data_IF_570255971838
#
_entry.id   IF_570255971838
#
_cell.length_a   1.000
_cell.length_b   1.000
_cell.length_c   1.000
_cell.angle_alpha   90.00
_cell.angle_beta   90.00
_cell.angle_gamma   90.00
#
_symmetry.space_group_name_H-M   'P 1'
#
loop_
_entity.id
_entity.type
_entity.pdbx_description
1 polymer ?
#
# COMPACT_ATOMS: atom_id res chain seq x y z
N UNK A 1 -5.20 -11.69 -11.85
CA UNK A 1 -5.52 -11.55 -13.45
C UNK A 1 -5.06 -9.87 -13.94
N UNK A 2 -4.15 -9.88 -14.67
CA UNK A 2 -3.24 -8.69 -14.96
C UNK A 2 -4.72 -7.56 -15.67
N UNK A 3 -5.06 -8.12 -16.32
CA UNK A 3 -6.51 -7.52 -16.70
C UNK A 3 -7.01 -6.77 -15.75
N UNK A 4 -7.77 -7.59 -14.47
CA UNK A 4 -8.41 -6.33 -13.71
C UNK A 4 -7.22 -5.47 -12.78
N UNK A 5 -5.79 -5.58 -12.95
CA UNK A 5 -5.31 -4.41 -12.46
C UNK A 5 -5.40 -3.38 -13.24
N UNK A 6 -4.93 -3.87 -14.40
CA UNK A 6 -5.35 -2.59 -15.35
C UNK A 6 -6.70 -1.86 -16.04
N UNK A 7 -7.74 -2.82 -15.89
CA UNK A 7 -9.07 -2.05 -15.67
C UNK A 7 -9.06 -1.36 -14.34
N UNK A 8 -8.79 -1.34 -13.31
CA UNK A 8 -8.63 -0.53 -11.88
C UNK A 8 -8.01 0.85 -12.63
N UNK A 9 -7.15 0.87 -13.56
CA UNK A 9 -5.87 1.91 -13.01
C UNK A 9 -6.71 3.29 -14.34
N UNK A 10 -7.56 1.75 -15.68
CA UNK A 10 -7.79 2.77 -16.47
C UNK A 10 -9.83 3.11 -15.85
N UNK A 11 -9.86 2.71 -15.29
CA UNK A 11 -11.52 3.20 -14.78
C UNK A 11 -11.17 4.16 -13.50
N UNK A 12 -9.66 4.30 -13.04
CA UNK A 12 -9.76 5.83 -12.11
C UNK A 12 -9.58 6.74 -13.45
N UNK A 13 -8.63 6.55 -14.52
CA UNK A 13 -8.34 7.65 -15.78
C UNK A 13 -9.53 7.82 -16.00
N UNK A 14 -10.55 7.22 -16.42
CA UNK A 14 -11.72 7.08 -16.74
C UNK A 14 -12.65 8.25 -16.01
N UNK A 15 -12.34 8.29 -14.65
CA UNK A 15 -13.43 8.83 -13.94
C UNK A 15 -12.61 10.28 -13.12
N UNK A 16 -11.80 10.30 -13.06
CA UNK A 16 -10.76 11.30 -12.30
C UNK A 16 -9.68 11.68 -13.39
N UNK A 17 -9.60 11.48 -14.27
CA UNK A 17 -8.74 12.03 -15.93
C UNK A 17 -7.13 11.47 -15.81
N UNK A 18 -6.46 11.18 -17.17
CA UNK A 18 -5.68 11.00 -17.39
C UNK A 18 -4.03 11.11 -16.15
N UNK A 19 -4.24 12.32 -15.36
CA UNK A 19 -2.96 13.10 -14.14
C UNK A 19 -3.42 11.84 -13.29
N UNK A 20 -4.60 11.20 -13.20
CA UNK A 20 -4.80 10.74 -11.34
C UNK A 20 -4.47 9.36 -12.26
N UNK A 21 -4.45 8.44 -12.95
CA UNK A 21 -4.35 6.94 -13.64
C UNK A 21 -3.02 6.76 -12.50
N UNK A 22 -3.33 5.44 -11.68
CA UNK A 22 -2.41 4.62 -11.04
C UNK A 22 -1.15 4.27 -11.49
N UNK A 23 0.31 4.84 -11.45
CA UNK A 23 1.38 4.00 -11.92
C UNK A 23 1.28 2.77 -11.97
N UNK A 24 0.87 2.49 -10.65
CA UNK A 24 1.34 0.96 -10.50
C UNK A 24 -0.02 0.36 -9.24
N UNK A 25 -0.50 -0.55 -9.67
CA UNK A 25 -1.46 -1.16 -8.71
C UNK A 25 -1.20 -2.46 -7.87
N UNK A 26 -1.36 -2.65 -7.33
CA UNK A 26 -0.76 -3.85 -6.27
C UNK A 26 -1.87 -4.75 -5.29
N UNK A 27 -1.80 -5.78 -6.01
CA UNK A 27 -3.36 -6.61 -5.60
C UNK A 27 -2.44 -7.28 -3.74
N UNK A 28 -2.63 -7.03 -2.76
CA UNK A 28 -2.66 -7.35 -1.24
C UNK A 28 -3.44 -7.97 -0.74
N UNK A 29 -3.22 -8.99 0.65
CA UNK A 29 -3.94 -9.58 0.81
C UNK A 29 -5.04 -8.80 2.07
N UNK A 30 -3.86 -8.11 2.90
CA UNK A 30 -4.56 -6.58 3.54
C UNK A 30 -3.46 -5.76 3.55
N UNK A 31 -3.93 -4.29 4.56
CA UNK A 31 -3.19 -3.10 4.57
C UNK A 31 -2.84 -2.78 5.65
N UNK A 32 -1.71 -2.30 5.83
CA UNK A 32 -1.26 -2.09 7.51
C UNK A 32 -2.23 -1.12 8.42
N UNK A 33 -3.19 -1.81 8.96
CA UNK A 33 -4.18 -1.39 10.22
C UNK A 33 -3.65 -1.44 11.46
N UNK A 34 -4.13 -0.33 12.17
CA UNK A 34 -4.08 -0.02 13.41
C UNK A 34 -4.88 -1.02 14.07
N UNK A 35 -4.69 -1.67 15.26
CA UNK A 35 -5.91 -2.14 16.06
C UNK A 35 -7.14 -1.87 16.13
N UNK A 36 -7.38 -1.02 16.17
CA UNK A 36 -8.52 -0.01 15.98
C UNK A 36 -8.82 0.14 14.46
N UNK A 37 -8.44 -0.59 13.41
CA UNK A 37 -9.02 -0.70 12.35
C UNK A 37 -8.83 0.24 11.52
N UNK A 38 -7.59 1.23 11.38
CA UNK A 38 -7.12 2.58 10.86
C UNK A 38 -5.92 1.92 10.06
N UNK A 39 -6.51 2.52 9.09
CA UNK A 39 -4.93 2.15 7.43
C UNK A 39 -4.41 3.21 7.81
N UNK A 40 -2.73 2.72 7.91
CA UNK A 40 -1.62 3.48 8.02
C UNK A 40 -0.95 3.84 6.83
N UNK A 41 -1.89 4.77 6.52
CA UNK A 41 -1.02 5.04 4.58
C UNK A 41 0.13 5.59 4.76
N UNK A 42 1.15 5.83 6.24
CA UNK A 42 2.61 6.81 6.21
C UNK A 42 2.70 5.72 5.85
N UNK A 43 3.03 4.25 6.18
CA UNK A 43 3.73 3.30 6.37
C UNK A 43 3.86 2.53 4.76
N UNK A 44 2.79 2.91 4.00
CA UNK A 44 2.80 2.90 2.65
C UNK A 44 3.63 3.54 1.98
N UNK A 45 3.25 4.88 2.02
CA UNK A 45 4.04 6.31 1.37
C UNK A 45 5.31 5.87 1.80
N UNK A 46 6.11 5.53 2.92
CA UNK A 46 7.62 5.49 3.27
C UNK A 46 8.03 4.21 2.61
N UNK A 47 7.58 3.33 2.62
CA UNK A 47 8.19 2.18 1.72
C UNK A 47 7.49 2.39 0.06
N UNK A 48 6.49 3.17 -0.56
CA UNK A 48 6.71 3.60 -1.90
C UNK A 48 7.32 4.49 -2.14
N UNK A 49 8.53 4.76 -1.56
CA UNK A 49 9.46 6.26 -1.92
C UNK A 49 10.82 5.49 -1.20
N UNK A 50 10.57 4.16 -0.53
CA UNK A 50 11.85 3.90 -0.16
C UNK A 50 12.31 4.20 1.28
N UNK A 51 12.12 4.64 2.14
CA UNK A 51 12.29 5.51 3.05
C UNK A 51 11.64 4.34 4.54
N UNK A 52 13.15 4.58 5.29
CA UNK A 52 12.37 3.72 6.44
C UNK A 52 11.00 4.30 7.11
N UNK A 53 10.78 2.47 7.63
CA UNK A 53 9.58 2.52 7.88
C UNK A 53 9.67 2.90 9.61
N UNK A 54 9.28 3.73 10.01
CA UNK A 54 8.84 4.38 10.81
C UNK A 54 7.85 3.78 12.16
N UNK A 55 7.95 3.82 13.17
CA UNK A 55 6.73 3.52 14.42
C UNK A 55 5.83 2.50 13.92
N UNK A 56 5.55 1.04 13.87
CA UNK A 56 4.92 0.18 13.48
C UNK A 56 3.76 -0.68 14.75
N UNK A 57 4.77 -0.58 15.73
CA UNK A 57 3.78 -0.93 17.36
C UNK A 57 2.33 -1.05 17.17
N UNK A 58 1.79 0.02 17.00
CA UNK A 58 0.36 -0.16 16.60
C UNK A 58 -0.60 -0.61 16.15
N UNK A 59 0.46 -1.49 15.06
CA UNK A 59 0.06 -2.14 13.97
C UNK A 59 -0.80 -3.62 14.51
N UNK A 60 -2.14 -3.96 14.09
CA UNK A 60 -2.63 -5.03 14.38
C UNK A 60 -1.67 -6.11 13.91
N UNK A 61 -1.30 -6.29 12.51
CA UNK A 61 -0.03 -6.71 12.60
C UNK A 61 1.16 -6.62 11.87
N UNK A 62 1.76 -6.80 11.53
CA UNK A 62 2.96 -6.02 11.29
C UNK A 62 4.14 -7.08 10.35
N UNK A 63 3.44 -8.48 9.97
CA UNK A 63 3.85 -8.62 8.89
C UNK A 63 3.29 -8.70 7.67
N UNK A 64 2.14 -7.73 7.48
CA UNK A 64 1.71 -7.35 6.23
C UNK A 64 2.38 -6.41 5.27
N UNK A 65 3.41 -5.21 6.47
CA UNK A 65 4.74 -4.81 5.65
C UNK A 65 5.73 -5.35 4.32
N UNK A 66 5.80 -6.68 5.16
CA UNK A 66 6.50 -7.71 4.41
C UNK A 66 5.68 -8.29 3.02
N UNK A 67 4.67 -8.47 3.27
CA UNK A 67 3.71 -9.00 1.70
C UNK A 67 3.42 -8.04 0.94
N UNK A 68 3.56 -6.83 1.07
CA UNK A 68 3.46 -5.59 0.23
C UNK A 68 5.14 -5.32 -0.09
N UNK A 69 5.91 -5.65 0.06
CA UNK A 69 7.43 -5.62 -0.37
C UNK A 69 7.94 -4.12 0.20
N UNK A 70 7.78 -4.13 1.90
CA UNK A 70 8.12 -3.63 2.77
C UNK A 70 9.47 -4.68 3.46
N UNK A 71 10.62 -4.25 3.65
CA UNK A 71 11.56 -4.81 4.69
C UNK A 71 11.96 -3.94 5.83
N UNK A 72 10.93 -4.54 7.03
CA UNK A 72 11.37 -3.79 8.21
C UNK A 72 12.89 -4.23 8.68
N UNK A 73 13.39 -3.64 8.86
CA UNK A 73 15.28 -3.92 9.26
C UNK A 73 14.86 -4.19 10.88
N UNK A 74 15.44 -5.12 11.39
CA UNK A 74 15.33 -5.57 12.84
C UNK A 74 16.25 -4.28 13.68
N UNK A 75 15.46 -3.85 14.68
CA UNK A 75 16.15 -2.52 15.70
C UNK A 75 16.25 -3.65 17.13
#
# INVERSE_FOLDING_TARGET
>A
SDELLENIRQHVAEKLGAIARPKSVIAVADLPKTRSGKIMRRLLRDMAEGRELGDTTTLADASVMTQIGGEPKPG
#
